data_IF_432531330301
#
_entry.id   IF_432531330301
#
_cell.length_a   1.000
_cell.length_b   1.000
_cell.length_c   1.000
_cell.angle_alpha   90.00
_cell.angle_beta   90.00
_cell.angle_gamma   90.00
#
_symmetry.space_group_name_H-M   'P 1'
#
loop_
_entity.id
_entity.type
_entity.pdbx_description
1 polymer ?
#
# COMPACT_ATOMS: atom_id res chain seq x y z
N UNK A 1 24.13 22.74 -4.10
CA UNK A 1 22.83 22.82 -5.41
C UNK A 1 22.64 22.08 -6.63
N UNK A 2 21.62 21.17 -6.65
CA UNK A 2 21.60 20.02 -7.11
C UNK A 2 21.67 20.87 -8.63
N UNK A 3 22.76 20.57 -9.64
CA UNK A 3 22.99 20.86 -10.68
C UNK A 3 22.44 19.74 -12.19
N UNK A 4 21.60 19.55 -11.88
CA UNK A 4 20.34 19.05 -13.13
C UNK A 4 19.65 18.07 -12.44
N UNK A 5 18.58 17.59 -13.73
CA UNK A 5 18.04 16.11 -13.99
C UNK A 5 19.19 14.69 -13.77
N UNK A 6 20.33 15.16 -13.89
CA UNK A 6 21.25 13.94 -13.82
C UNK A 6 21.88 13.79 -12.40
N UNK A 7 22.13 14.67 -11.76
CA UNK A 7 22.65 14.69 -10.07
C UNK A 7 21.62 13.97 -9.61
N UNK A 8 19.97 14.36 -10.12
CA UNK A 8 19.03 13.90 -9.28
C UNK A 8 18.49 12.57 -9.46
N UNK A 9 19.12 12.33 -10.73
CA UNK A 9 19.02 10.78 -11.04
C UNK A 9 20.63 9.27 -10.37
N UNK A 10 21.08 10.80 -10.33
CA UNK A 10 22.62 9.47 -9.21
C UNK A 10 22.12 9.54 -8.12
N UNK A 11 21.74 10.69 -7.14
CA UNK A 11 21.40 10.65 -6.18
C UNK A 11 19.72 9.61 -5.54
N UNK A 12 18.43 9.40 -6.66
CA UNK A 12 17.72 8.36 -6.71
C UNK A 12 18.22 7.16 -6.86
N UNK A 13 19.80 6.49 -7.44
CA UNK A 13 20.40 5.31 -7.81
C UNK A 13 21.00 5.28 -6.63
N UNK A 14 21.17 6.07 -5.83
CA UNK A 14 22.43 5.85 -4.44
C UNK A 14 21.57 4.70 -3.51
N UNK A 15 22.10 3.51 -3.48
CA UNK A 15 21.51 2.92 -2.40
C UNK A 15 22.83 3.28 -1.11
N UNK A 16 22.26 3.13 0.31
CA UNK A 16 22.98 4.08 1.20
C UNK A 16 24.51 3.03 1.46
N UNK A 17 24.36 2.13 0.83
CA UNK A 17 26.01 1.74 1.15
C UNK A 17 27.34 2.31 0.80
N UNK A 18 27.07 3.28 0.08
CA UNK A 18 28.55 4.07 -0.14
C UNK A 18 29.40 3.07 -1.23
N UNK A 19 29.44 2.10 -2.01
CA UNK A 19 30.37 1.31 -2.54
C UNK A 19 30.16 1.80 -3.70
N UNK A 20 30.53 2.61 -4.33
CA UNK A 20 30.85 2.44 -6.01
C UNK A 20 31.35 1.44 -6.52
N UNK A 21 30.68 0.18 -6.74
CA UNK A 21 31.25 -0.75 -7.88
C UNK A 21 30.37 -0.15 -8.95
N UNK A 22 31.21 -0.54 -10.08
CA UNK A 22 30.60 -0.24 -11.79
C UNK A 22 29.43 -1.35 -12.02
N UNK A 23 28.50 -1.63 -11.20
CA UNK A 23 27.59 -2.54 -11.33
C UNK A 23 26.64 -1.83 -12.30
N UNK A 24 26.08 -2.61 -13.59
CA UNK A 24 25.22 -2.05 -14.45
C UNK A 24 23.82 -1.77 -13.55
N UNK A 25 23.35 -0.44 -13.29
CA UNK A 25 22.88 0.23 -12.88
C UNK A 25 21.21 -0.25 -13.17
N UNK A 26 20.78 -0.46 -14.20
CA UNK A 26 19.77 -1.84 -14.67
C UNK A 26 19.75 -2.89 -13.69
N UNK A 27 21.25 -3.57 -13.57
CA UNK A 27 20.93 -5.02 -12.66
C UNK A 27 20.87 -4.56 -10.93
N UNK A 28 20.92 -3.72 -10.38
CA UNK A 28 21.25 -3.51 -9.25
C UNK A 28 19.58 -3.13 -9.23
N UNK A 29 18.93 -2.13 -10.21
CA UNK A 29 17.51 -1.73 -10.21
C UNK A 29 16.66 -3.32 -9.85
N UNK A 30 17.01 -4.40 -11.10
CA UNK A 30 16.53 -5.28 -11.14
C UNK A 30 16.77 -5.87 -10.39
N UNK A 31 17.77 -6.93 -9.44
CA UNK A 31 17.84 -6.81 -8.24
C UNK A 31 17.10 -6.40 -6.71
N UNK A 32 16.92 -5.44 -6.74
CA UNK A 32 16.55 -4.46 -5.91
C UNK A 32 15.06 -5.01 -6.09
N UNK A 33 14.30 -5.01 -7.16
CA UNK A 33 12.77 -5.54 -7.31
C UNK A 33 12.56 -6.82 -6.84
N UNK A 34 13.36 -7.65 -7.38
CA UNK A 34 13.63 -9.36 -7.38
C UNK A 34 13.52 -9.58 -5.82
N UNK A 35 14.42 -8.82 -4.73
CA UNK A 35 14.80 -8.86 -3.09
C UNK A 35 13.29 -8.14 -2.80
N UNK A 36 12.66 -7.34 -3.07
CA UNK A 36 11.68 -6.12 -2.80
C UNK A 36 10.37 -7.53 -2.46
N UNK A 37 10.39 -8.72 -3.76
CA UNK A 37 8.90 -9.07 -3.87
C UNK A 37 9.24 -10.74 -3.30
N UNK A 38 10.69 -11.18 -3.12
CA UNK A 38 10.74 -12.39 -2.39
C UNK A 38 10.89 -11.95 -1.00
N UNK A 39 11.35 -10.21 -0.53
CA UNK A 39 11.15 -10.46 1.10
C UNK A 39 9.26 -10.32 1.26
N UNK A 40 8.63 -9.28 0.48
CA UNK A 40 7.42 -9.46 0.34
C UNK A 40 6.35 -10.78 0.85
N UNK A 41 7.21 -11.63 -0.13
CA UNK A 41 6.62 -13.11 -0.05
C UNK A 41 6.74 -14.16 0.67
N UNK A 42 7.85 -13.82 1.48
CA UNK A 42 8.20 -14.69 2.83
C UNK A 42 7.26 -14.04 4.37
N UNK A 43 7.10 -12.85 4.42
CA UNK A 43 6.29 -12.22 5.24
C UNK A 43 4.82 -11.88 5.20
N UNK A 44 4.11 -12.42 3.85
CA UNK A 44 2.77 -12.92 3.96
C UNK A 44 2.74 -14.18 4.30
N UNK A 45 1.44 -14.22 5.43
CA UNK A 45 0.66 -14.95 6.28
C UNK A 45 0.07 -15.99 5.01
N UNK A 46 -0.05 -16.99 5.35
CA UNK A 46 -1.46 -17.61 4.28
C UNK A 46 -2.53 -17.52 5.00
N UNK A 47 -2.61 -17.59 6.43
CA UNK A 47 -3.93 -17.26 7.20
C UNK A 47 -4.49 -15.95 7.21
N UNK A 48 -3.74 -14.88 7.21
CA UNK A 48 -3.91 -13.16 6.54
C UNK A 48 -4.66 -13.41 5.50
N UNK A 49 -4.11 -13.96 4.51
CA UNK A 49 -4.42 -14.31 2.93
C UNK A 49 -5.98 -14.72 3.17
N UNK A 50 -6.37 -15.72 3.88
CA UNK A 50 -7.44 -16.52 3.71
C UNK A 50 -8.73 -15.55 4.41
N UNK A 51 -7.92 -14.72 5.75
CA UNK A 51 -9.02 -13.78 6.02
C UNK A 51 -9.43 -12.90 4.72
N UNK A 52 -8.18 -12.39 4.45
CA UNK A 52 -8.78 -10.92 3.38
C UNK A 52 -9.80 -11.46 2.37
N UNK A 53 -9.53 -12.85 1.95
CA UNK A 53 -10.12 -13.52 0.96
C UNK A 53 -11.61 -13.71 1.56
N UNK A 54 -11.86 -14.00 2.80
CA UNK A 54 -13.32 -14.56 3.39
C UNK A 54 -13.91 -12.95 3.14
N UNK A 55 -13.34 -11.68 3.74
CA UNK A 55 -13.98 -10.65 4.17
C UNK A 55 -14.16 -9.69 2.40
N UNK A 56 -13.27 -10.16 1.35
CA UNK A 56 -13.64 -9.68 0.11
C UNK A 56 -14.62 -10.05 -0.41
N UNK A 57 -15.05 -11.62 0.03
CA UNK A 57 -15.90 -12.36 -0.39
C UNK A 57 -17.22 -12.13 0.14
N UNK A 58 -17.51 -11.53 1.69
CA UNK A 58 -18.75 -11.35 1.82
C UNK A 58 -18.90 -9.67 2.21
N UNK A 59 -17.91 -8.99 0.90
CA UNK A 59 -18.40 -7.39 1.25
C UNK A 59 -19.36 -7.56 -0.14
N UNK A 60 -20.74 -6.65 0.13
CA UNK A 60 -20.95 -6.17 -1.01
C UNK A 60 -20.39 -5.20 -1.60
N UNK A 61 -19.66 -4.07 -1.62
CA UNK A 61 -19.14 -3.25 -2.08
C UNK A 61 -17.67 -2.76 -1.43
N UNK A 62 -16.47 -2.76 -2.00
CA UNK A 62 -14.95 -2.79 -1.80
C UNK A 62 -14.76 -1.06 -2.13
N UNK A 63 -13.98 -0.42 -1.06
CA UNK A 63 -13.53 0.59 -1.43
C UNK A 63 -12.06 0.75 -0.86
N UNK A 64 -11.16 0.95 -2.18
CA UNK A 64 -9.86 0.98 -2.00
C UNK A 64 -9.57 2.50 -1.72
N UNK A 65 -8.67 2.57 -0.75
CA UNK A 65 -8.16 3.80 0.05
C UNK A 65 -6.61 3.62 -0.13
N UNK A 66 -6.04 5.19 -0.61
CA UNK A 66 -4.56 5.71 -0.80
C UNK A 66 -4.41 6.67 -0.90
N UNK A 67 -2.91 7.68 -0.84
CA UNK A 67 -2.60 8.31 -0.70
C UNK A 67 -1.27 8.72 -1.62
N UNK A 68 -1.29 9.70 -2.71
CA UNK A 68 -0.08 9.39 -3.83
C UNK A 68 0.24 8.23 -4.34
N UNK A 69 1.35 7.72 -4.28
CA UNK A 69 1.97 6.24 -4.76
C UNK A 69 1.48 5.30 -4.29
N UNK A 70 0.79 5.19 -3.04
CA UNK A 70 -0.10 4.00 -2.44
C UNK A 70 -1.77 4.55 -2.80
N UNK A 71 -1.80 5.66 -3.33
CA UNK A 71 -3.49 5.53 -4.05
C UNK A 71 -3.37 5.51 -5.56
N UNK A 72 -1.76 4.98 -6.44
CA UNK A 72 -2.12 4.44 -7.53
C UNK A 72 -2.11 2.92 -7.38
N UNK A 73 -1.64 2.21 -6.39
CA UNK A 73 -1.82 0.95 -5.83
C UNK A 73 -3.59 0.75 -5.56
N UNK A 74 -4.24 1.44 -4.89
CA UNK A 74 -5.01 1.47 -4.68
C UNK A 74 -6.42 1.26 -5.82
N UNK A 75 -5.79 1.97 -6.46
CA UNK A 75 -6.92 2.10 -8.50
C UNK A 75 -6.32 0.92 -8.95
N UNK A 76 -4.97 0.30 -9.04
CA UNK A 76 -5.19 -0.68 -9.37
C UNK A 76 -5.43 -1.97 -9.02
N UNK A 77 -5.46 -2.31 -7.70
CA UNK A 77 -6.69 -3.00 -6.80
C UNK A 77 -7.79 -3.13 -6.91
N UNK A 78 -8.27 -2.07 -7.16
CA UNK A 78 -10.13 -2.08 -7.20
C UNK A 78 -9.81 -2.97 -8.78
N UNK A 79 -9.42 -1.95 -10.23
CA UNK A 79 -9.08 -2.31 -11.24
C UNK A 79 -9.35 -4.27 -11.59
N UNK A 80 -8.57 -4.62 -10.90
CA UNK A 80 -8.47 -5.99 -11.11
C UNK A 80 -9.48 -6.80 -10.24
N UNK A 81 -9.98 -6.46 -8.59
CA UNK A 81 -10.94 -7.06 -8.10
C UNK A 81 -12.28 -6.71 -9.09
N UNK A 82 -12.82 -5.51 -9.76
CA UNK A 82 -13.97 -5.75 -10.97
C UNK A 82 -13.74 -6.36 -11.61
N UNK A 83 -12.84 -6.79 -12.33
CA UNK A 83 -12.39 -7.98 -13.55
C UNK A 83 -13.32 -8.70 -13.01
N UNK A 84 -13.47 -9.49 -11.94
CA UNK A 84 -13.87 -10.71 -11.18
C UNK A 84 -15.06 -10.52 -10.14
N UNK A 85 -15.54 -9.65 -10.86
CA UNK A 85 -17.21 -9.30 -10.93
C UNK A 85 -17.56 -8.50 -9.44
N UNK A 86 -16.34 -7.90 -8.33
CA UNK A 86 -17.10 -7.44 -6.66
C UNK A 86 -17.20 -6.18 -7.49
N UNK A 87 -18.31 -5.12 -6.87
CA UNK A 87 -18.41 -3.69 -7.03
C UNK A 87 -17.45 -3.31 -6.60
N UNK A 88 -16.91 -2.44 -6.60
CA UNK A 88 -15.44 -1.79 -6.27
C UNK A 88 -14.98 -0.58 -6.23
N UNK A 89 -14.58 0.74 -5.85
CA UNK A 89 -14.00 2.01 -6.22
C UNK A 89 -12.37 2.51 -5.17
N UNK A 90 -11.57 3.16 -5.98
CA UNK A 90 -10.74 3.76 -5.75
C UNK A 90 -11.15 5.02 -5.52
N UNK A 91 -10.62 5.58 -3.95
CA UNK A 91 -10.85 6.76 -3.60
C UNK A 91 -9.44 7.49 -2.99
N UNK A 92 -9.09 8.25 -3.84
CA UNK A 92 -7.54 8.63 -3.45
C UNK A 92 -7.69 10.30 -2.72
N UNK A 93 -8.40 10.76 -2.83
CA UNK A 93 -8.46 11.94 -2.33
C UNK A 93 -8.82 11.60 -0.79
N UNK A 94 -8.02 12.22 -0.08
CA UNK A 94 -8.41 12.52 1.81
C UNK A 94 -9.67 13.02 2.43
N UNK A 95 -10.56 13.86 1.89
CA UNK A 95 -11.80 14.75 2.09
C UNK A 95 -12.40 13.33 1.67
N UNK A 96 -12.67 13.32 0.28
CA UNK A 96 -13.67 12.00 -0.37
C UNK A 96 -14.09 10.64 0.58
N UNK A 97 -12.41 10.48 0.65
CA UNK A 97 -12.48 9.08 1.64
C UNK A 97 -13.17 9.03 3.02
N UNK A 98 -12.67 10.17 3.83
CA UNK A 98 -13.30 10.27 5.26
C UNK A 98 -14.90 10.41 4.90
N UNK A 99 -15.57 11.67 3.65
CA UNK A 99 -17.03 11.24 3.01
C UNK A 99 -17.67 9.62 3.33
N UNK A 100 -16.57 8.99 2.21
CA UNK A 100 -17.14 7.67 1.81
C UNK A 100 -17.16 6.79 3.12
N UNK A 101 -16.13 7.13 4.15
CA UNK A 101 -15.74 5.96 5.00
C UNK A 101 -17.27 6.28 6.13
N UNK A 102 -17.62 7.73 6.17
CA UNK A 102 -18.99 8.00 6.78
C UNK A 102 -20.02 7.43 6.46
N UNK A 103 -20.66 6.96 5.00
CA UNK A 103 -21.37 6.43 4.85
C UNK A 103 -21.27 5.02 4.27
N UNK A 104 -20.02 4.37 4.32
CA UNK A 104 -20.70 2.94 4.93
C UNK A 104 -21.04 2.26 5.80
N UNK A 105 -21.42 0.73 5.79
CA UNK A 105 -21.66 -0.03 7.05
C UNK A 105 -21.06 -1.29 7.00
N UNK A 106 -21.33 -2.56 7.67
CA UNK A 106 -20.90 -3.50 7.66
C UNK A 106 -21.06 -4.25 6.53
N UNK A 107 -21.59 -4.05 5.13
CA UNK A 107 -21.40 -4.47 4.44
C UNK A 107 -20.29 -4.08 3.26
N UNK A 108 -19.75 -3.33 3.91
CA UNK A 108 -18.74 -2.72 3.22
C UNK A 108 -17.38 -3.25 3.59
N UNK A 109 -16.70 -2.98 2.77
CA UNK A 109 -15.31 -3.56 2.96
C UNK A 109 -14.33 -1.96 2.41
N UNK A 110 -13.27 -1.47 3.33
CA UNK A 110 -12.35 -0.96 3.51
C UNK A 110 -10.84 -1.23 3.12
N UNK A 111 -10.33 -1.29 1.59
CA UNK A 111 -9.33 -1.60 1.65
C UNK A 111 -8.25 -0.34 1.99
N UNK A 112 -7.03 -0.42 3.05
CA UNK A 112 -6.07 0.93 2.35
C UNK A 112 -4.98 0.79 2.61
N UNK A 113 -4.51 1.24 1.49
CA UNK A 113 -2.49 0.57 1.05
C UNK A 113 -2.05 1.95 1.74
N UNK A 114 -1.36 2.02 2.87
CA UNK A 114 -0.46 3.07 2.93
C UNK A 114 1.03 2.40 3.81
N UNK A 115 2.07 2.69 2.92
CA UNK A 115 3.37 2.33 3.37
C UNK A 115 3.68 2.19 4.82
N UNK A 116 3.39 3.18 5.19
CA UNK A 116 3.94 3.81 6.96
C UNK A 116 2.85 3.33 7.84
N UNK A 117 1.46 3.56 7.70
CA UNK A 117 0.50 3.16 8.36
C UNK A 117 0.11 4.17 8.80
N UNK A 118 0.85 5.16 9.09
CA UNK A 118 0.51 6.33 9.90
C UNK A 118 0.03 7.84 9.26
N UNK A 119 -0.39 7.54 7.85
CA UNK A 119 -0.94 8.86 7.60
C UNK A 119 -2.64 9.35 8.29
N UNK A 120 -2.40 10.36 8.53
CA UNK A 120 -3.24 11.32 9.53
C UNK A 120 -4.54 10.82 8.80
N UNK A 121 -4.86 11.21 7.85
CA UNK A 121 -6.31 11.39 6.82
C UNK A 121 -6.79 9.79 6.30
N UNK A 122 -5.98 8.71 6.49
CA UNK A 122 -6.20 7.17 6.24
C UNK A 122 -6.56 7.18 7.03
N UNK A 123 -5.92 6.97 9.00
CA UNK A 123 -6.07 6.94 10.36
C UNK A 123 -7.83 7.60 10.77
N UNK A 124 -8.03 8.75 9.94
CA UNK A 124 -9.08 9.23 10.31
C UNK A 124 -10.11 8.85 9.94
N UNK A 125 -10.45 8.32 8.85
CA UNK A 125 -11.29 7.80 8.16
C UNK A 125 -11.06 6.60 8.64
N UNK A 126 -10.26 5.64 8.89
CA UNK A 126 -10.16 4.40 9.32
C UNK A 126 -11.21 4.36 10.49
N UNK A 127 -11.05 5.31 11.60
CA UNK A 127 -12.08 5.57 12.74
C UNK A 127 -13.35 5.82 12.30
N UNK A 128 -13.55 6.28 11.60
CA UNK A 128 -14.90 6.68 11.47
C UNK A 128 -15.25 5.51 10.51
N UNK A 129 -15.00 4.93 9.65
CA UNK A 129 -14.94 3.18 9.07
C UNK A 129 -15.71 2.45 9.93
N UNK A 130 -14.86 2.81 11.35
CA UNK A 130 -15.55 1.62 12.58
C UNK A 130 -16.67 1.92 13.20
N UNK A 131 -16.94 3.33 13.10
CA UNK A 131 -18.29 3.11 14.08
C UNK A 131 -19.37 2.88 13.27
N UNK A 132 -19.54 3.03 11.71
CA UNK A 132 -20.07 2.35 10.69
C UNK A 132 -20.42 0.60 10.70
N UNK A 133 -19.55 0.12 11.25
CA UNK A 133 -19.34 -1.31 11.55
C UNK A 133 -18.48 -2.10 9.96
N UNK A 134 -17.62 -0.78 9.26
CA UNK A 134 -17.49 -0.95 8.07
C UNK A 134 -16.20 -2.24 8.49
N UNK A 135 -15.91 -2.92 7.55
CA UNK A 135 -14.32 -4.07 8.11
C UNK A 135 -13.36 -3.18 6.86
N UNK A 136 -12.27 -3.16 7.69
CA UNK A 136 -11.00 -2.97 7.36
C UNK A 136 -9.89 -3.90 6.62
N UNK A 137 -8.93 -4.28 5.78
CA UNK A 137 -7.91 -4.71 5.48
C UNK A 137 -7.00 -3.45 5.13
N UNK A 138 -5.86 -3.78 5.89
CA UNK A 138 -4.75 -2.71 5.83
C UNK A 138 -3.29 -3.55 5.29
N UNK A 139 -2.93 -2.91 3.68
CA UNK A 139 -1.56 -3.15 3.16
C UNK A 139 -1.12 -2.11 3.44
N UNK A 140 0.29 -2.96 4.41
CA UNK A 140 1.41 -1.64 5.34
C UNK A 140 2.52 -2.24 5.21
N UNK A 141 4.14 -1.73 5.42
CA UNK A 141 4.89 -2.04 5.72
C UNK A 141 5.19 -2.35 7.61
N UNK A 142 4.22 -1.68 8.58
CA UNK A 142 4.05 -1.63 9.60
C UNK A 142 3.16 -2.30 10.69
N UNK A 143 3.58 -3.42 10.64
CA UNK A 143 2.59 -4.74 11.41
C UNK A 143 1.68 -3.73 12.74
N UNK A 144 2.79 -2.46 13.31
CA UNK A 144 2.88 -2.26 14.82
C UNK A 144 2.15 -0.88 14.60
N UNK A 145 1.66 -0.34 13.40
CA UNK A 145 1.46 1.13 12.80
C UNK A 145 -0.10 1.03 13.34
N UNK A 146 -0.84 2.44 13.53
CA UNK A 146 -2.04 2.78 13.88
C UNK A 146 -2.91 2.42 13.15
N UNK A 147 -2.87 2.25 11.84
CA UNK A 147 -3.93 1.83 11.11
C UNK A 147 -3.86 0.16 10.77
N UNK A 148 -2.23 -0.15 10.80
CA UNK A 148 -2.80 -1.70 11.73
C UNK A 148 -3.65 -2.54 12.99
N UNK A 149 -3.56 -1.51 13.72
CA UNK A 149 -4.18 -1.89 15.19
C UNK A 149 -5.95 -1.49 14.82
N UNK A 150 -6.35 -0.51 13.62
CA UNK A 150 -7.32 -0.16 13.58
C UNK A 150 -7.84 -1.83 12.64
N UNK A 151 -7.40 -2.34 12.21
CA UNK A 151 -8.15 -3.20 10.86
C UNK A 151 -7.92 -4.27 11.61
N UNK A 152 -9.20 -5.51 10.67
CA UNK A 152 -9.43 -6.59 10.85
C UNK A 152 -8.65 -7.81 10.50
N UNK A 153 -8.07 -7.27 9.11
CA UNK A 153 -7.32 -8.00 8.63
C UNK A 153 -5.72 -6.87 7.91
N UNK A 154 -4.36 -7.59 7.94
CA UNK A 154 -3.65 -6.71 8.21
C UNK A 154 -2.89 -7.64 7.13
N UNK A 155 -2.28 -7.31 5.39
CA UNK A 155 -1.17 -7.93 5.02
C UNK A 155 0.46 -6.74 5.05
N UNK A 156 1.33 -7.58 5.20
CA UNK A 156 2.39 -6.79 5.29
C UNK A 156 3.19 -6.90 3.71
N UNK A 157 3.61 -5.38 3.48
CA UNK A 157 4.17 -5.16 2.16
C UNK A 157 5.71 -5.12 2.72
N UNK A 158 6.75 -5.07 1.93
CA UNK A 158 8.21 -5.00 2.38
C UNK A 158 8.41 -3.70 1.16
N UNK A 159 9.02 -2.28 1.24
CA UNK A 159 9.76 -1.36 0.57
C UNK A 159 10.58 -0.67 1.37
N UNK A 160 11.93 -0.33 1.18
CA UNK A 160 13.16 0.11 1.43
C UNK A 160 12.43 1.79 1.29
N UNK A 161 12.32 2.68 2.55
CA UNK A 161 11.65 3.75 2.77
C UNK A 161 13.18 4.43 2.68
N UNK A 162 13.68 4.69 1.43
CA UNK A 162 14.28 6.02 1.15
C UNK A 162 14.27 7.26 1.89
N UNK A 163 14.79 8.11 2.80
CA UNK A 163 13.84 9.61 2.97
C UNK A 163 14.02 10.43 2.46
N UNK A 164 14.64 9.94 0.75
CA UNK A 164 14.67 11.17 -0.62
C UNK A 164 13.60 10.79 -1.33
N UNK A 165 13.07 9.08 -1.05
CA UNK A 165 12.13 8.74 -1.71
C UNK A 165 11.04 8.32 -1.41
N UNK A 166 10.30 9.37 -0.62
CA UNK A 166 9.34 8.82 -0.44
C UNK A 166 8.29 8.31 -1.25
N UNK A 167 8.01 7.37 -0.88
CA UNK A 167 6.85 6.27 -1.88
C UNK A 167 8.09 5.61 -2.99
N UNK A 168 8.92 4.87 -2.57
CA UNK A 168 9.66 4.68 -3.30
C UNK A 168 8.74 3.24 -4.75
N UNK A 169 9.35 3.11 -5.73
CA UNK A 169 8.88 2.50 -6.57
C UNK A 169 9.16 0.87 -6.10
N UNK A 170 9.65 0.32 -5.23
CA UNK A 170 9.87 -0.73 -4.58
C UNK A 170 8.80 -0.86 -3.70
N UNK A 171 8.30 0.19 -2.67
CA UNK A 171 7.08 -0.36 -2.15
C UNK A 171 5.71 -0.17 -2.76
N UNK A 172 5.93 0.58 -3.88
CA UNK A 172 4.87 -0.07 -4.79
C UNK A 172 4.88 -1.03 -5.77
N UNK A 173 5.69 -2.00 -5.84
CA UNK A 173 5.66 -2.94 -6.28
C UNK A 173 5.61 -3.85 -5.27
N UNK A 174 6.08 -3.52 -4.39
CA UNK A 174 5.10 -4.86 -3.41
C UNK A 174 3.75 -4.73 -2.66
N UNK A 175 3.22 -3.89 -3.13
CA UNK A 175 1.37 -3.33 -2.72
C UNK A 175 1.35 -4.10 -4.04
N UNK A 176 1.46 -4.39 -5.13
CA UNK A 176 1.18 -4.63 -6.71
C UNK A 176 1.31 -6.18 -6.29
N UNK A 177 2.32 -6.79 -5.88
CA UNK A 177 2.51 -7.72 -5.72
C UNK A 177 1.11 -8.72 -5.08
N UNK A 178 0.91 -7.75 -3.81
CA UNK A 178 -0.35 -8.44 -3.17
C UNK A 178 -1.70 -8.55 -3.78
#
# INVERSE_FOLDING_TARGET
KLKGFQELKFLLAIDDDGKQQETDKHECIKNNLIQTIQITDSMIRQEEINHAIQLIEEAEYIYFFGIGTSGLAASMGESRLFRFGKQTKAVTDSHRQLMQASLCNEKNLIIIVSVSGETKDLIEAAEVAIKTGCKIITITNHITSTLAKLSDCVIISYGKVNLMNAGTFSSMVSQLFI
#
